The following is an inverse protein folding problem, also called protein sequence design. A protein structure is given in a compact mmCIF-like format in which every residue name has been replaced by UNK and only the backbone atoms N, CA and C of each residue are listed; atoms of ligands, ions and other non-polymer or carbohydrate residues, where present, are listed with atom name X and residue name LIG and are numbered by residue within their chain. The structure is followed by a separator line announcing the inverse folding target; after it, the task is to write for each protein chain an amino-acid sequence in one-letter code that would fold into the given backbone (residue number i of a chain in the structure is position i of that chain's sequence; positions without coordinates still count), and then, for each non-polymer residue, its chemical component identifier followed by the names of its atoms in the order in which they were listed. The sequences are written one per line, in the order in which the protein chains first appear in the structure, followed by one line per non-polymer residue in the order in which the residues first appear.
data_IF_889064258826
#
_entry.id   IF_889064258826
#
_cell.length_a   1.000
_cell.length_b   1.000
_cell.length_c   1.000
_cell.angle_alpha   90.00
_cell.angle_beta   90.00
_cell.angle_gamma   90.00
#
_symmetry.space_group_name_H-M   'P 1'
#
loop_
_entity.id
_entity.type
_entity.pdbx_description
1 polymer ?
#
# COMPACT_ATOMS: atom_id res chain seq x y z
N UNK A 1 -36.58 73.06 56.41
CA UNK A 1 -36.06 72.30 55.18
C UNK A 1 -36.04 70.84 55.33
N UNK A 2 -37.36 70.17 54.66
CA UNK A 2 -37.69 68.89 55.68
C UNK A 2 -36.75 67.92 54.11
N UNK A 3 -35.85 66.95 54.57
CA UNK A 3 -35.23 66.28 53.71
C UNK A 3 -36.14 65.25 53.36
N UNK A 4 -36.60 64.77 52.08
CA UNK A 4 -37.59 63.96 51.64
C UNK A 4 -36.85 62.68 52.18
N UNK A 5 -37.57 61.57 52.76
CA UNK A 5 -37.65 60.45 52.79
C UNK A 5 -37.09 59.56 51.53
N UNK A 6 -36.23 58.47 50.69
CA UNK A 6 -36.22 57.88 50.13
C UNK A 6 -37.73 56.87 50.05
N UNK A 7 -38.43 57.15 49.24
CA UNK A 7 -39.59 56.19 49.24
C UNK A 7 -39.18 54.59 49.41
N UNK A 8 -39.64 53.60 50.65
CA UNK A 8 -39.51 52.59 50.51
C UNK A 8 -40.07 51.45 49.61
N UNK A 9 -41.14 52.17 48.65
CA UNK A 9 -41.70 51.41 47.64
C UNK A 9 -41.02 50.88 46.59
N UNK A 10 -39.32 51.37 46.41
CA UNK A 10 -38.18 51.66 45.58
C UNK A 10 -37.60 50.00 45.76
N UNK A 11 -37.79 49.68 47.29
CA UNK A 11 -36.59 48.34 47.82
C UNK A 11 -36.89 47.25 47.29
N UNK A 12 -38.33 47.08 46.85
CA UNK A 12 -38.86 45.30 46.81
C UNK A 12 -38.95 44.84 45.25
N UNK A 13 -38.88 45.88 44.02
CA UNK A 13 -38.86 45.62 42.45
C UNK A 13 -37.12 45.43 42.61
N UNK A 14 -36.21 45.86 43.11
CA UNK A 14 -35.16 45.98 43.36
C UNK A 14 -34.46 44.52 43.50
N UNK A 15 -35.46 43.86 44.74
CA UNK A 15 -34.55 42.72 45.44
C UNK A 15 -35.51 41.44 44.66
N UNK A 16 -36.56 41.52 44.63
CA UNK A 16 -36.90 40.52 43.20
C UNK A 16 -36.25 40.86 41.81
N UNK A 17 -35.40 41.52 41.44
CA UNK A 17 -34.96 41.10 40.46
C UNK A 17 -33.46 40.79 40.70
N UNK A 18 -32.79 40.87 42.17
CA UNK A 18 -31.53 40.42 42.07
C UNK A 18 -31.47 38.89 42.71
N UNK A 19 -32.89 38.50 43.25
CA UNK A 19 -32.90 37.19 43.61
C UNK A 19 -33.36 36.23 41.70
N UNK A 20 -34.15 37.18 41.03
CA UNK A 20 -34.54 36.28 39.96
C UNK A 20 -32.85 36.26 38.88
N UNK A 21 -31.90 37.21 38.93
CA UNK A 21 -30.47 36.77 38.75
C UNK A 21 -29.71 36.00 38.96
N UNK A 22 -29.97 36.09 40.38
CA UNK A 22 -29.25 34.80 41.00
C UNK A 22 -29.74 33.58 40.85
N UNK A 23 -31.08 33.16 41.09
CA UNK A 23 -31.59 31.83 40.41
C UNK A 23 -30.87 32.17 38.89
N UNK A 24 -31.16 32.74 38.38
CA UNK A 24 -30.41 32.76 36.41
C UNK A 24 -29.37 32.34 36.29
N UNK A 25 -28.40 33.06 37.34
CA UNK A 25 -26.41 32.85 37.94
C UNK A 25 -26.45 31.24 38.32
N UNK A 26 -27.52 31.05 39.22
CA UNK A 26 -27.50 29.72 40.19
C UNK A 26 -27.26 28.44 38.81
N UNK A 27 -28.80 28.99 38.31
CA UNK A 27 -29.34 27.96 36.71
C UNK A 27 -27.75 27.08 35.85
N UNK A 28 -27.08 28.81 35.89
CA UNK A 28 -25.90 28.77 34.70
C UNK A 28 -24.71 27.67 35.04
N UNK A 29 -24.76 27.52 36.35
CA UNK A 29 -23.82 27.09 37.23
C UNK A 29 -24.05 25.73 37.25
N UNK A 30 -24.97 25.09 37.52
CA UNK A 30 -25.40 24.20 37.31
C UNK A 30 -25.29 23.53 35.85
N UNK A 31 -26.20 24.10 34.79
CA UNK A 31 -25.28 23.42 33.64
C UNK A 31 -24.40 23.83 33.54
N UNK A 32 -23.69 24.51 33.26
CA UNK A 32 -22.08 24.50 33.04
C UNK A 32 -21.45 23.41 33.88
N UNK A 33 -21.59 22.61 34.91
CA UNK A 33 -20.95 21.85 36.12
C UNK A 33 -21.48 20.60 35.33
N UNK A 34 -22.44 20.22 35.05
CA UNK A 34 -23.07 18.98 35.14
C UNK A 34 -23.21 18.79 33.31
N UNK A 35 -23.97 19.75 32.29
CA UNK A 35 -24.63 19.51 31.56
C UNK A 35 -23.63 19.50 30.40
N UNK A 36 -22.63 20.54 30.51
CA UNK A 36 -21.64 20.92 29.26
C UNK A 36 -20.39 20.21 29.22
N UNK A 37 -19.77 19.28 30.23
CA UNK A 37 -19.35 17.84 30.30
C UNK A 37 -19.71 17.16 29.27
N UNK A 38 -21.18 16.74 29.84
CA UNK A 38 -21.40 15.88 29.52
C UNK A 38 -21.58 15.35 27.89
N UNK A 39 -22.13 16.94 27.42
CA UNK A 39 -22.65 17.23 25.76
C UNK A 39 -20.92 17.59 24.43
N UNK A 40 -19.84 18.10 25.67
CA UNK A 40 -18.66 18.17 25.02
C UNK A 40 -17.68 16.81 25.33
N UNK A 41 -18.37 15.88 25.98
CA UNK A 41 -17.72 14.24 26.05
C UNK A 41 -18.53 13.92 24.69
N UNK A 42 -20.14 14.09 24.15
CA UNK A 42 -20.41 13.33 23.10
C UNK A 42 -19.76 14.05 22.07
N UNK A 43 -19.61 15.09 21.88
CA UNK A 43 -19.06 15.92 20.47
C UNK A 43 -17.59 15.28 20.19
N UNK A 44 -16.70 14.46 21.38
CA UNK A 44 -15.69 14.63 21.42
C UNK A 44 -15.63 12.94 21.22
N UNK A 45 -16.70 12.21 21.71
CA UNK A 45 -17.02 10.81 21.04
C UNK A 45 -17.52 10.33 19.96
N UNK A 46 -18.72 11.49 19.02
CA UNK A 46 -18.58 11.61 17.91
C UNK A 46 -17.00 11.98 16.94
N UNK A 47 -16.45 12.83 17.00
CA UNK A 47 -14.96 12.99 16.72
C UNK A 47 -14.50 11.87 16.53
N UNK A 48 -13.99 11.31 17.84
CA UNK A 48 -13.22 10.20 17.94
C UNK A 48 -13.81 9.00 17.17
N UNK A 49 -14.92 8.63 17.15
CA UNK A 49 -15.79 7.50 15.92
C UNK A 49 -15.44 7.50 14.58
N UNK A 50 -15.36 9.04 14.05
CA UNK A 50 -14.70 9.20 13.04
C UNK A 50 -13.52 8.82 12.63
N UNK A 51 -12.40 9.70 13.73
CA UNK A 51 -11.05 9.36 13.29
C UNK A 51 -10.70 8.40 13.19
N UNK A 52 -11.38 6.79 14.50
CA UNK A 52 -11.66 5.71 14.67
C UNK A 52 -11.64 4.93 13.34
N UNK A 53 -12.42 5.38 12.49
CA UNK A 53 -13.00 4.77 11.28
C UNK A 53 -11.99 5.05 10.74
N UNK A 54 -11.78 6.61 10.18
CA UNK A 54 -10.65 7.09 8.97
C UNK A 54 -9.57 6.48 9.35
N UNK A 55 -8.80 5.76 10.40
CA UNK A 55 -7.14 5.65 10.73
C UNK A 55 -8.06 4.15 10.92
N UNK A 56 -8.95 3.26 11.04
CA UNK A 56 -9.30 2.02 10.69
C UNK A 56 -9.16 1.72 9.42
N UNK A 57 -10.01 2.44 8.77
CA UNK A 57 -9.28 2.65 7.00
C UNK A 57 -8.19 2.75 6.39
N UNK A 58 -7.24 3.19 7.41
CA UNK A 58 -6.39 3.35 6.64
C UNK A 58 -5.50 2.43 6.20
N UNK A 59 -5.64 0.86 6.62
CA UNK A 59 -5.41 -0.70 6.17
C UNK A 59 -5.44 -0.81 4.83
N UNK A 60 -7.44 -0.22 4.19
CA UNK A 60 -7.61 -0.37 2.97
C UNK A 60 -6.88 0.76 1.96
N UNK A 61 -6.20 2.04 2.62
CA UNK A 61 -5.55 2.99 1.43
C UNK A 61 -4.13 2.11 1.35
N UNK A 62 -3.44 1.81 2.49
CA UNK A 62 -2.06 1.27 2.59
C UNK A 62 -1.85 -0.18 1.01
N UNK A 63 -3.27 -1.10 1.75
CA UNK A 63 -3.36 -1.98 0.75
C UNK A 63 -3.90 -1.24 -1.07
N UNK A 64 -4.59 -0.19 -0.68
CA UNK A 64 -4.80 0.50 -1.87
C UNK A 64 -3.45 0.75 -2.87
N UNK A 65 -2.41 1.36 -1.91
CA UNK A 65 -1.02 2.19 -2.40
C UNK A 65 -0.29 0.22 -2.89
N UNK A 66 -0.52 -0.40 -2.17
CA UNK A 66 0.75 -1.69 -2.53
C UNK A 66 -0.25 -2.10 -3.83
N UNK A 67 -1.61 -2.10 -3.89
CA UNK A 67 -2.28 -2.88 -5.22
C UNK A 67 -2.58 -2.02 -6.27
N UNK A 68 -3.05 -1.17 -6.02
CA UNK A 68 -3.09 0.24 -7.36
C UNK A 68 -1.94 1.18 -7.47
N UNK A 69 -0.49 0.87 -6.66
CA UNK A 69 0.11 1.60 -7.02
C UNK A 69 0.23 3.37 -6.28
N UNK A 70 -0.47 3.69 -6.40
CA UNK A 70 -0.59 4.98 -5.43
C UNK A 70 -2.54 4.99 -4.77
N UNK A 71 -2.07 5.75 -3.28
CA UNK A 71 -3.54 5.83 -2.80
C UNK A 71 -3.37 7.47 -1.64
N UNK A 72 -4.40 7.62 -1.11
CA UNK A 72 -4.29 8.90 -0.55
C UNK A 72 -5.66 8.73 0.63
N UNK A 73 -4.37 8.84 2.21
CA UNK A 73 -5.25 8.87 3.16
C UNK A 73 -5.51 10.38 3.62
N UNK A 74 -6.68 10.73 4.12
CA UNK A 74 -6.70 11.97 4.72
C UNK A 74 -7.30 12.13 6.21
N UNK A 75 -6.13 12.66 7.01
CA UNK A 75 -6.90 12.83 8.65
C UNK A 75 -7.23 14.21 9.07
N UNK A 76 -7.87 14.23 9.49
CA UNK A 76 -8.85 15.40 10.77
C UNK A 76 -8.62 15.26 12.10
N UNK A 77 -7.00 15.42 12.66
CA UNK A 77 -7.33 15.61 13.64
C UNK A 77 -7.86 16.60 15.23
N UNK A 78 -8.12 17.55 14.00
CA UNK A 78 -8.83 19.14 14.86
C UNK A 78 -10.53 18.53 15.33
N UNK A 79 -10.43 18.48 16.72
CA UNK A 79 -11.61 18.89 17.14
C UNK A 79 -12.23 20.24 17.54
N UNK A 80 -13.39 20.91 17.01
CA UNK A 80 -13.35 21.84 17.55
C UNK A 80 -15.51 21.44 18.02
N UNK A 81 -14.73 22.85 19.55
CA UNK A 81 -15.94 22.01 20.49
C UNK A 81 -17.35 23.06 19.95
N UNK A 82 -18.09 22.63 20.09
CA UNK A 82 -19.53 23.37 19.69
C UNK A 82 -19.83 24.61 20.43
N UNK A 83 -20.58 25.22 20.44
CA UNK A 83 -20.55 27.23 21.44
C UNK A 83 -21.82 26.70 21.34
N UNK A 84 -22.08 27.26 23.04
CA UNK A 84 -23.39 27.07 23.49
C UNK A 84 -23.30 28.90 24.29
N UNK A 85 -24.48 29.53 23.77
CA UNK A 85 -24.65 30.67 24.42
C UNK A 85 -24.25 31.23 25.82
N UNK A 86 -24.02 31.85 26.39
CA UNK A 86 -23.44 32.41 27.84
C UNK A 86 -22.72 31.11 28.62
N UNK A 87 -22.88 30.25 27.94
CA UNK A 87 -21.74 28.64 28.85
C UNK A 87 -20.23 29.11 27.84
N UNK A 88 -19.32 27.82 29.03
CA UNK A 88 -18.25 28.79 28.68
C UNK A 88 -17.59 27.41 28.15
N UNK A 89 -17.17 27.08 26.90
CA UNK A 89 -16.40 25.69 26.18
C UNK A 89 -15.44 26.16 25.47
N UNK A 90 -14.06 25.28 25.68
CA UNK A 90 -12.87 25.50 24.80
C UNK A 90 -13.62 25.49 23.68
N UNK A 91 -12.41 26.19 22.97
CA UNK A 91 -12.42 26.15 21.58
C UNK A 91 -11.98 25.03 20.79
N UNK A 92 -10.89 25.02 20.79
CA UNK A 92 -10.23 23.40 20.09
C UNK A 92 -9.42 22.49 20.30
N UNK A 93 -9.41 21.12 20.38
CA UNK A 93 -8.30 20.33 20.72
C UNK A 93 -7.99 19.30 19.76
N UNK A 94 -6.80 19.12 19.29
CA UNK A 94 -6.19 18.16 18.38
C UNK A 94 -5.21 16.98 18.84
N UNK A 95 -5.94 15.97 18.14
CA UNK A 95 -5.23 14.67 18.47
C UNK A 95 -4.09 14.53 17.55
N UNK A 96 -3.10 13.61 17.87
CA UNK A 96 -2.18 13.43 17.04
C UNK A 96 -1.76 11.90 16.35
N UNK A 97 -1.66 12.24 14.96
CA UNK A 97 -0.74 10.82 14.46
C UNK A 97 0.44 11.47 13.54
N UNK A 98 1.26 9.91 14.64
CA UNK A 98 2.75 9.85 14.41
C UNK A 98 2.91 8.57 13.54
N UNK A 99 3.84 9.30 12.11
CA UNK A 99 4.72 8.38 11.93
C UNK A 99 6.31 8.19 12.57
N UNK A 100 6.49 6.64 13.33
CA UNK A 100 7.33 6.75 13.78
C UNK A 100 8.15 5.00 13.49
N UNK A 101 9.90 5.32 13.49
CA UNK A 101 10.59 3.96 13.06
C UNK A 101 10.67 3.67 14.64
N UNK A 102 10.61 2.48 14.45
CA UNK A 102 10.15 1.66 16.07
C UNK A 102 11.19 0.17 15.98
N UNK A 103 11.72 -0.44 14.89
CA UNK A 103 12.98 -0.72 14.54
C UNK A 103 13.29 -1.30 13.30
N UNK A 104 13.94 -2.46 12.95
CA UNK A 104 14.40 -3.13 11.58
C UNK A 104 13.36 -4.20 11.27
N UNK A 105 13.37 -4.50 10.06
CA UNK A 105 13.07 -6.15 9.94
C UNK A 105 14.59 -6.26 8.75
N UNK A 106 14.71 -7.66 8.81
CA UNK A 106 15.85 -8.22 7.70
C UNK A 106 14.94 -9.37 7.45
N UNK A 107 15.16 -9.35 5.90
CA UNK A 107 14.44 -10.42 5.06
C UNK A 107 15.54 -10.91 4.19
N UNK A 108 15.75 -12.85 4.75
CA UNK A 108 16.48 -13.24 3.96
C UNK A 108 15.57 -14.21 2.60
N UNK A 109 15.85 -13.96 1.13
CA UNK A 109 15.28 -14.69 0.47
C UNK A 109 16.15 -15.13 -0.28
N UNK A 110 16.40 -16.66 -0.42
CA UNK A 110 17.67 -17.20 -1.48
C UNK A 110 18.75 -16.97 -1.01
N UNK A 111 18.92 -16.38 0.09
CA UNK A 111 20.54 -15.81 0.80
C UNK A 111 20.73 -15.01 0.62
N UNK A 112 20.19 -14.03 -0.46
CA UNK A 112 19.98 -12.58 0.08
C UNK A 112 19.20 -11.96 0.93
N UNK A 113 20.11 -11.18 1.33
CA UNK A 113 19.48 -10.64 2.83
C UNK A 113 19.38 -8.59 2.16
N UNK A 114 17.88 -7.92 2.66
CA UNK A 114 17.86 -7.10 2.88
C UNK A 114 17.57 -6.80 3.49
N UNK A 115 17.54 -5.67 4.04
CA UNK A 115 17.11 -4.71 5.76
C UNK A 115 16.05 -3.32 5.60
N UNK A 116 14.61 -3.23 6.27
CA UNK A 116 13.62 -2.88 5.74
C UNK A 116 13.57 -1.83 7.36
N UNK A 117 12.81 -0.55 7.50
CA UNK A 117 12.81 0.37 8.40
C UNK A 117 11.52 -0.28 8.85
N UNK A 118 11.07 -0.58 10.27
CA UNK A 118 10.35 -0.82 10.84
C UNK A 118 9.58 0.38 11.53
N UNK A 119 8.72 0.74 11.19
CA UNK A 119 7.67 1.50 11.06
C UNK A 119 6.20 1.55 12.27
N UNK A 120 6.06 2.28 12.42
CA UNK A 120 4.49 2.45 12.81
C UNK A 120 3.63 3.74 12.60
N UNK A 121 2.71 4.08 12.51
CA UNK A 121 1.21 5.19 12.97
C UNK A 121 0.82 4.92 13.97
N UNK A 122 1.14 5.99 14.50
CA UNK A 122 0.56 5.61 16.73
C UNK A 122 -0.71 6.47 16.33
N UNK A 123 -1.94 6.07 16.56
CA UNK A 123 -2.90 7.51 16.67
C UNK A 123 -2.94 7.85 17.78
N UNK A 124 -2.51 8.75 18.63
CA UNK A 124 -2.67 9.49 19.81
C UNK A 124 -3.99 10.34 20.06
N UNK A 125 -5.33 9.93 20.45
CA UNK A 125 -6.55 10.80 21.05
C UNK A 125 -5.70 11.60 21.99
N UNK A 126 -6.47 12.58 22.04
CA UNK A 126 -6.08 14.21 22.63
C UNK A 126 -7.54 15.26 23.10
N UNK A 127 -8.05 14.40 23.76
CA UNK A 127 -9.37 14.88 24.63
C UNK A 127 -9.91 15.32 25.93
N UNK A 128 -10.65 16.42 26.06
CA UNK A 128 -10.43 17.14 27.46
C UNK A 128 -11.10 15.98 28.33
N UNK A 129 -12.60 15.66 27.47
CA UNK A 129 -13.34 14.68 28.65
C UNK A 129 -13.85 13.36 28.16
N UNK A 130 -13.14 13.26 27.11
CA UNK A 130 -13.11 11.90 26.88
C UNK A 130 -11.71 10.82 26.89
N UNK A 131 -11.11 9.76 27.21
CA UNK A 131 -9.67 9.29 27.50
C UNK A 131 -9.91 7.75 26.49
N UNK A 132 -10.24 7.60 25.41
CA UNK A 132 -9.70 6.70 24.63
C UNK A 132 -8.25 6.12 25.01
N UNK A 133 -8.10 4.80 24.14
CA UNK A 133 -6.72 4.39 24.30
C UNK A 133 -6.03 4.59 22.79
N UNK A 134 -5.15 4.81 23.10
CA UNK A 134 -4.01 5.11 22.00
C UNK A 134 -4.12 3.90 20.97
N UNK A 135 -4.11 3.95 19.50
CA UNK A 135 -3.83 3.15 18.78
C UNK A 135 -2.82 3.20 17.60
N UNK A 136 -2.03 1.81 17.23
CA UNK A 136 -1.20 1.59 16.29
C UNK A 136 -1.54 0.67 15.38
N UNK A 137 -0.65 0.94 14.16
CA UNK A 137 -0.39 0.33 12.96
C UNK A 137 0.45 -0.01 12.72
N UNK A 138 0.63 -1.39 12.93
CA UNK A 138 2.59 -1.88 12.57
C UNK A 138 1.99 -3.44 11.35
N UNK A 139 3.33 -3.40 10.31
CA UNK A 139 2.94 -4.32 9.59
C UNK A 139 1.65 -4.66 8.78
N UNK A 140 0.94 -4.26 8.74
CA UNK A 140 -0.28 -4.36 8.23
C UNK A 140 -1.58 -4.91 9.42
N UNK A 141 -1.06 -5.15 10.96
CA UNK A 141 -2.03 -4.99 11.76
C UNK A 141 -2.13 -3.98 12.60
N UNK A 142 -3.32 -3.72 13.09
CA UNK A 142 -4.30 -2.75 14.10
C UNK A 142 -3.86 -3.27 15.40
N UNK A 143 -3.25 -1.86 16.39
CA UNK A 143 -3.17 -2.58 17.83
C UNK A 143 -3.85 -1.50 18.81
N UNK A 144 -4.90 -1.58 19.56
CA UNK A 144 -5.29 -0.74 20.83
C UNK A 144 -3.90 -0.85 21.99
N UNK A 145 -3.07 0.41 21.83
CA UNK A 145 -2.15 0.16 23.06
C UNK A 145 -2.70 0.94 24.58
N UNK A 146 -2.00 0.23 25.53
CA UNK A 146 -2.86 0.12 26.73
C UNK A 146 -0.78 0.47 27.58
N UNK A 147 -0.80 0.33 28.73
CA UNK A 147 -0.15 0.40 29.81
C UNK A 147 0.68 -0.78 29.78
N UNK A 148 0.31 -2.39 29.62
CA UNK A 148 1.21 -3.35 29.42
C UNK A 148 1.59 -3.77 28.43
N UNK A 149 1.02 -2.44 26.75
CA UNK A 149 1.48 -3.25 25.48
C UNK A 149 0.22 -3.43 24.51
N UNK A 150 0.40 -3.59 23.22
CA UNK A 150 -0.67 -3.56 22.58
C UNK A 150 -1.38 -5.13 22.49
N UNK A 151 -2.73 -4.70 22.12
CA UNK A 151 -3.57 -5.73 22.01
C UNK A 151 -4.34 -5.30 20.83
N UNK A 152 -4.27 -6.79 20.00
CA UNK A 152 -4.49 -6.49 18.44
C UNK A 152 -6.30 -6.33 18.08
N UNK A 153 -6.21 -5.54 17.46
CA UNK A 153 -8.08 -5.34 17.51
C UNK A 153 -8.59 -5.63 16.20
N UNK A 154 -7.38 -5.67 14.57
CA UNK A 154 -7.57 -6.30 13.44
C UNK A 154 -7.55 -7.90 13.52
N UNK A 155 -8.05 -8.26 12.43
CA UNK A 155 -7.64 -9.67 11.82
C UNK A 155 -6.05 -10.25 11.31
N UNK A 156 -6.05 -11.34 11.68
CA UNK A 156 -4.08 -11.65 11.47
C UNK A 156 -4.33 -11.37 10.05
N UNK A 157 -3.65 -10.08 9.77
CA UNK A 157 -2.65 -10.11 8.03
C UNK A 157 -1.95 -10.79 7.88
N UNK A 158 -0.77 -11.09 9.23
CA UNK A 158 0.84 -11.10 8.79
C UNK A 158 1.10 -12.57 8.42
N UNK A 159 0.23 -13.94 8.90
CA UNK A 159 0.61 -15.14 8.55
C UNK A 159 -1.13 -15.84 8.05
N UNK A 160 -1.34 -16.04 7.18
CA UNK A 160 -2.60 -17.48 6.68
C UNK A 160 -1.66 -18.82 6.67
N UNK A 161 -2.21 -20.01 6.85
CA UNK A 161 -2.14 -21.38 6.51
C UNK A 161 -0.90 -21.37 5.50
N UNK A 162 -0.86 -21.32 4.06
CA UNK A 162 0.15 -21.04 3.14
C UNK A 162 0.42 -20.12 2.65
N UNK A 163 0.13 -18.80 3.11
CA UNK A 163 0.99 -17.46 2.61
C UNK A 163 1.42 -16.57 3.91
N UNK A 164 2.00 -15.85 3.76
CA UNK A 164 2.39 -15.17 4.87
C UNK A 164 3.14 -13.67 3.96
N UNK A 165 1.95 -12.49 4.98
CA UNK A 165 1.94 -11.24 4.08
C UNK A 165 2.50 -10.06 5.24
N UNK A 166 3.76 -9.72 4.53
CA UNK A 166 4.26 -8.84 5.33
C UNK A 166 4.03 -7.15 4.55
N UNK A 167 3.77 -6.31 5.47
CA UNK A 167 3.25 -5.20 4.90
C UNK A 167 4.66 -4.15 5.75
N UNK A 168 5.51 -3.17 4.52
CA UNK A 168 6.58 -2.29 5.27
C UNK A 168 5.79 -0.78 4.97
N UNK A 169 5.53 0.07 5.76
CA UNK A 169 5.50 1.42 6.09
C UNK A 169 6.97 2.45 6.06
N UNK A 170 7.15 3.03 5.27
CA UNK A 170 8.27 3.94 4.95
C UNK A 170 7.77 5.25 4.43
N UNK A 171 7.15 6.03 6.07
CA UNK A 171 6.40 7.16 6.22
C UNK A 171 7.94 7.59 6.80
N UNK A 172 8.00 9.04 6.17
CA UNK A 172 8.73 9.95 7.24
C UNK A 172 8.48 10.37 8.53
N UNK A 173 9.59 10.41 8.84
CA UNK A 173 9.12 10.51 11.25
C UNK A 173 8.23 12.08 11.23
N UNK A 174 6.82 11.95 11.09
CA UNK A 174 6.17 13.10 11.09
C UNK A 174 5.02 13.04 12.13
N UNK A 175 4.57 14.04 12.75
CA UNK A 175 3.49 14.35 13.71
C UNK A 175 2.39 15.07 12.92
N UNK A 176 1.30 14.55 12.86
CA UNK A 176 0.07 15.02 11.93
C UNK A 176 -1.17 15.79 12.69
N UNK A 177 -0.89 17.06 13.38
CA UNK A 177 -1.64 17.62 14.31
C UNK A 177 -2.39 18.47 13.68
N UNK A 178 -2.75 18.43 12.78
CA UNK A 178 -3.45 19.34 11.55
C UNK A 178 -4.25 18.76 10.24
N UNK A 179 -4.98 19.19 9.85
CA UNK A 179 -6.35 18.29 8.74
C UNK A 179 -4.97 17.93 7.38
N UNK A 180 -4.16 16.58 7.24
CA UNK A 180 -3.29 17.13 6.41
C UNK A 180 -3.63 15.39 5.42
N UNK A 181 -2.66 15.19 4.13
CA UNK A 181 -3.46 14.70 3.30
C UNK A 181 -2.23 13.84 3.01
N UNK A 182 -1.98 12.56 3.20
CA UNK A 182 -0.80 11.49 3.30
C UNK A 182 -1.08 10.45 1.48
N UNK A 183 -0.34 10.67 1.00
CA UNK A 183 0.25 9.82 -0.60
C UNK A 183 0.96 8.99 -0.60
N UNK A 184 0.73 8.16 -0.66
CA UNK A 184 1.52 6.67 -0.62
C UNK A 184 1.48 5.94 -1.70
N UNK A 185 2.03 5.72 -2.23
CA UNK A 185 3.00 4.69 -3.09
C UNK A 185 3.18 3.36 -2.75
N UNK A 186 2.83 2.37 -3.46
CA UNK A 186 2.84 1.08 -3.07
C UNK A 186 3.56 -0.06 -4.17
N UNK A 187 3.77 -0.78 -3.80
CA UNK A 187 4.47 -2.08 -4.24
C UNK A 187 4.54 -3.15 -3.62
N UNK A 188 4.53 -4.54 -4.68
CA UNK A 188 4.38 -5.64 -4.04
C UNK A 188 5.45 -7.04 -4.47
N UNK A 189 5.61 -7.77 -4.09
CA UNK A 189 6.20 -9.11 -4.34
C UNK A 189 5.91 -10.12 -3.95
N UNK A 190 5.88 -11.15 -4.51
CA UNK A 190 5.48 -12.79 -4.16
C UNK A 190 6.56 -13.12 -4.23
N UNK A 191 6.81 -14.54 -3.64
CA UNK A 191 8.29 -15.27 -3.82
C UNK A 191 7.52 -16.59 -3.09
N UNK A 192 7.86 -17.52 -3.66
CA UNK A 192 7.93 -18.85 -3.00
C UNK A 192 9.52 -19.65 -2.64
N UNK A 193 9.49 -19.76 -1.41
CA UNK A 193 11.18 -20.98 -1.16
C UNK A 193 10.86 -20.63 0.18
N UNK A 194 12.05 -20.41 0.69
CA UNK A 194 12.66 -20.45 1.93
C UNK A 194 13.11 -19.18 2.32
N UNK A 195 12.07 -18.68 3.45
CA UNK A 195 12.31 -17.44 3.53
C UNK A 195 12.32 -17.08 5.34
N UNK A 196 13.35 -16.40 5.23
CA UNK A 196 13.88 -16.38 7.10
C UNK A 196 13.83 -14.48 7.13
N UNK A 197 13.00 -14.15 8.32
CA UNK A 197 12.34 -12.75 8.81
C UNK A 197 13.31 -12.41 9.77
N UNK A 198 13.79 -11.90 10.16
CA UNK A 198 14.45 -11.29 11.32
C UNK A 198 13.69 -9.76 11.60
N UNK A 199 12.94 -10.02 12.63
CA UNK A 199 12.26 -8.65 13.66
C UNK A 199 13.82 -8.36 14.32
N UNK A 200 13.74 -6.91 14.46
CA UNK A 200 14.44 -6.13 15.92
C UNK A 200 13.84 -5.00 16.33
N UNK A 201 13.23 -5.08 17.16
CA UNK A 201 12.45 -3.64 17.82
C UNK A 201 13.69 -3.17 18.74
N UNK A 202 13.77 -1.52 18.61
CA UNK A 202 14.81 -1.03 19.01
C UNK A 202 14.23 0.09 20.03
N UNK A 203 12.79 0.66 20.00
CA UNK A 203 12.07 0.79 20.69
C UNK A 203 11.43 -0.05 21.90
N UNK A 204 11.69 0.74 23.36
CA UNK A 204 11.35 -0.14 24.50
C UNK A 204 9.92 0.19 24.34
N UNK A 205 9.35 0.84 24.13
CA UNK A 205 6.85 1.03 24.22
C UNK A 205 6.72 0.00 23.28
N UNK A 206 7.27 -0.55 22.21
CA UNK A 206 7.08 -1.79 21.36
C UNK A 206 7.60 -2.79 21.57
N UNK A 207 8.24 -3.51 22.51
CA UNK A 207 9.02 -4.72 22.64
C UNK A 207 8.00 -5.51 22.78
N UNK A 208 6.78 -5.30 23.04
CA UNK A 208 5.33 -6.49 23.01
C UNK A 208 5.30 -6.94 21.60
N UNK A 209 5.58 -6.30 20.81
CA UNK A 209 5.02 -6.69 19.50
C UNK A 209 6.43 -7.68 19.24
N UNK A 210 7.36 -8.29 19.47
CA UNK A 210 8.05 -9.53 19.45
C UNK A 210 7.16 -10.10 19.95
N UNK A 211 6.74 -10.48 21.24
CA UNK A 211 6.30 -11.50 22.16
C UNK A 211 5.06 -11.57 21.25
N UNK A 212 4.52 -10.67 20.53
CA UNK A 212 3.06 -11.01 19.91
C UNK A 212 3.84 -11.88 18.26
N UNK A 213 4.96 -11.58 17.87
CA UNK A 213 5.23 -12.21 16.55
C UNK A 213 5.59 -13.88 16.69
N UNK A 214 6.20 -13.32 18.46
CA UNK A 214 6.56 -14.84 18.77
C UNK A 214 5.44 -15.79 19.26
N UNK A 215 4.10 -15.80 19.14
CA UNK A 215 3.05 -16.06 19.43
C UNK A 215 2.72 -16.51 18.14
N UNK A 216 2.41 -15.42 17.44
CA UNK A 216 1.68 -15.67 15.84
C UNK A 216 2.04 -16.46 15.12
N UNK A 217 3.65 -16.62 15.07
CA UNK A 217 4.18 -17.72 14.50
C UNK A 217 4.62 -18.75 15.58
N UNK A 218 5.13 -18.94 16.12
CA UNK A 218 5.31 -19.83 17.22
C UNK A 218 4.27 -21.25 17.37
N UNK A 219 3.25 -20.97 16.91
CA UNK A 219 2.32 -22.25 16.51
C UNK A 219 1.86 -22.75 15.59
N UNK A 220 2.82 -22.18 14.60
CA UNK A 220 2.28 -22.43 13.08
C UNK A 220 3.78 -23.63 12.80
N UNK A 221 3.23 -24.65 11.99
CA UNK A 221 3.88 -25.85 11.26
C UNK A 221 4.46 -25.41 10.67
N UNK A 222 4.55 -24.29 9.47
CA UNK A 222 5.44 -24.33 8.45
C UNK A 222 5.99 -22.88 8.90
N UNK A 223 6.46 -22.66 10.34
CA UNK A 223 7.50 -21.39 10.44
C UNK A 223 8.20 -22.31 11.85
N UNK A 224 9.64 -21.82 11.83
CA UNK A 224 10.46 -22.26 13.06
C UNK A 224 10.58 -21.03 13.75
N UNK A 225 10.14 -20.47 15.03
CA UNK A 225 10.39 -19.24 15.26
C UNK A 225 11.81 -19.38 16.55
N UNK A 226 12.50 -17.97 16.58
CA UNK A 226 13.79 -18.46 17.49
C UNK A 226 13.16 -17.07 17.93
N UNK A 227 13.12 -17.07 19.22
CA UNK A 227 12.98 -15.69 20.15
C UNK A 227 14.15 -15.60 21.10
N UNK A 228 14.64 -14.10 20.82
CA UNK A 228 15.66 -13.56 21.78
C UNK A 228 15.40 -12.33 22.79
N UNK A 229 14.64 -12.65 23.40
CA UNK A 229 14.28 -11.74 24.75
C UNK A 229 15.59 -10.20 25.02
N UNK A 230 16.85 -10.97 24.98
CA UNK A 230 17.91 -9.88 25.77
C UNK A 230 18.58 -9.27 24.65
N UNK A 231 18.01 -9.82 23.53
CA UNK A 231 18.35 -8.96 21.72
C UNK A 231 17.50 -8.20 21.07
N UNK A 232 16.36 -7.95 22.23
CA UNK A 232 14.59 -7.72 21.29
C UNK A 232 14.59 -8.39 19.64
N UNK A 233 14.78 -9.48 19.71
CA UNK A 233 14.71 -10.04 18.22
C UNK A 233 13.82 -11.08 18.12
N UNK A 234 12.95 -11.34 17.56
CA UNK A 234 12.31 -12.65 16.55
C UNK A 234 13.41 -13.13 15.24
N UNK A 235 13.56 -14.06 14.70
CA UNK A 235 13.98 -14.66 13.71
C UNK A 235 12.27 -15.79 13.81
N UNK A 236 12.06 -15.68 12.36
CA UNK A 236 11.36 -16.52 12.24
C UNK A 236 11.55 -17.20 10.56
N UNK A 237 11.72 -18.65 10.51
CA UNK A 237 11.85 -19.12 8.79
C UNK A 237 10.94 -20.07 8.86
N UNK A 238 10.68 -20.22 7.65
CA UNK A 238 9.38 -20.39 6.80
C UNK A 238 10.23 -21.35 5.83
N UNK A 239 9.54 -21.95 5.34
CA UNK A 239 10.06 -23.21 4.32
C UNK A 239 8.36 -23.76 3.12
N UNK A 240 8.13 -23.69 2.21
CA UNK A 240 7.24 -23.90 1.22
C UNK A 240 6.41 -23.09 1.68
N UNK A 241 6.72 -22.04 1.95
CA UNK A 241 5.23 -20.70 1.98
C UNK A 241 4.79 -19.77 0.62
N UNK A 242 4.30 -19.15 0.32
CA UNK A 242 3.97 -18.32 -0.23
C UNK A 242 4.47 -16.79 0.70
N UNK A 243 5.55 -16.08 0.59
CA UNK A 243 5.80 -14.79 1.18
C UNK A 243 5.63 -13.36 -0.13
N UNK A 244 4.26 -12.92 0.65
CA UNK A 244 4.09 -11.94 0.26
C UNK A 244 4.66 -10.20 0.56
N UNK A 245 5.58 -9.95 0.13
CA UNK A 245 5.90 -8.48 0.56
C UNK A 245 4.79 -6.91 -0.14
N UNK A 246 4.43 -6.48 1.04
CA UNK A 246 3.79 -5.13 0.76
C UNK A 246 4.82 -4.15 0.94
N UNK A 247 5.35 -3.03 0.35
CA UNK A 247 6.02 -1.92 0.61
C UNK A 247 4.72 -0.63 0.03
N UNK A 248 4.76 0.46 1.29
CA UNK A 248 3.89 1.76 0.69
C UNK A 248 5.04 3.17 1.71
N UNK A 249 4.88 3.85 0.85
CA UNK A 249 5.51 5.42 1.64
C UNK A 249 4.94 6.43 0.54
N UNK A 250 5.64 7.75 1.21
CA UNK A 250 5.38 9.04 0.69
C UNK A 250 6.36 9.56 0.14
N UNK A 251 7.54 9.33 0.16
CA UNK A 251 8.27 9.88 -0.48
C UNK A 251 8.53 10.03 -2.04
N UNK A 252 9.53 10.86 -2.56
CA UNK A 252 9.22 10.89 -3.85
C UNK A 252 8.98 9.94 -4.56
N UNK A 253 8.37 10.55 -6.09
CA UNK A 253 8.22 9.22 -6.51
C UNK A 253 9.32 8.44 -7.39
N UNK A 254 10.21 9.22 -7.75
CA UNK A 254 11.56 8.80 -8.15
C UNK A 254 12.25 8.44 -7.02
N UNK A 255 12.85 8.80 -5.83
CA UNK A 255 13.32 7.78 -4.92
C UNK A 255 12.64 6.94 -4.31
N UNK A 256 11.47 7.10 -4.08
CA UNK A 256 10.69 6.10 -4.15
C UNK A 256 11.04 4.45 -4.56
N UNK A 257 10.24 4.90 -5.88
CA UNK A 257 10.79 4.00 -7.15
C UNK A 257 11.88 3.28 -7.15
N UNK A 258 12.94 3.86 -7.01
CA UNK A 258 14.48 3.79 -6.64
C UNK A 258 14.72 3.07 -5.53
N UNK A 259 14.44 3.05 -4.26
CA UNK A 259 14.17 2.48 -3.37
C UNK A 259 13.77 1.10 -2.59
N UNK A 260 12.70 1.21 -4.02
CA UNK A 260 11.50 -0.07 -3.99
C UNK A 260 12.41 -1.09 -4.90
N UNK A 261 13.20 -0.77 -5.89
CA UNK A 261 13.49 -1.33 -7.38
C UNK A 261 14.57 -1.72 -6.46
N UNK A 262 15.44 -0.70 -5.62
CA UNK A 262 16.68 -1.73 -5.07
C UNK A 262 16.26 -2.57 -4.23
N UNK A 263 15.28 -2.32 -3.02
CA UNK A 263 14.71 -3.55 -2.02
C UNK A 263 14.21 -4.59 -2.45
N UNK A 264 13.20 -4.60 -3.56
CA UNK A 264 12.67 -5.41 -4.04
C UNK A 264 13.39 -6.46 -5.23
N UNK A 265 14.57 -5.79 -5.19
CA UNK A 265 15.78 -6.69 -6.80
C UNK A 265 14.63 -6.82 -8.08
N UNK A 266 13.59 -5.45 -7.82
CA UNK A 266 13.14 -5.80 -9.29
C UNK A 266 13.80 -4.43 -10.14
N UNK A 267 14.12 -4.55 -11.40
CA UNK A 267 14.52 -3.84 -12.32
C UNK A 267 13.64 -3.18 -13.17
N UNK A 268 13.27 -2.18 -12.46
CA UNK A 268 12.25 -0.97 -13.10
C UNK A 268 12.76 -0.43 -13.93
N UNK A 269 11.78 -0.59 -15.08
CA UNK A 269 12.62 0.29 -16.80
C UNK A 269 12.98 -0.06 -17.40
N UNK A 270 13.25 -2.26 -17.46
CA UNK A 270 13.84 -2.76 -17.71
C UNK A 270 12.60 -4.33 -18.15
N UNK A 271 12.32 -4.33 -19.74
CA UNK A 271 11.67 -5.42 -19.83
C UNK A 271 12.84 -6.52 -20.32
N UNK A 272 11.76 -8.09 -19.73
CA UNK A 272 13.00 -9.34 -20.27
C UNK A 272 11.90 -10.04 -21.12
N UNK A 273 12.47 -10.39 -22.50
CA UNK A 273 11.81 -11.29 -23.42
C UNK A 273 11.83 -12.79 -23.72
N UNK A 274 11.48 -13.52 -22.64
CA UNK A 274 11.48 -14.80 -22.60
C UNK A 274 11.63 -15.59 -23.85
N UNK A 275 12.78 -16.65 -24.05
CA UNK A 275 12.32 -17.30 -25.06
C UNK A 275 11.78 -18.76 -24.33
N UNK A 276 11.38 -19.61 -25.64
CA UNK A 276 10.99 -21.08 -25.77
C UNK A 276 12.29 -22.25 -25.11
N UNK A 277 13.60 -21.58 -25.20
CA UNK A 277 14.32 -22.70 -24.60
C UNK A 277 15.09 -21.74 -22.96
N UNK A 278 14.50 -21.16 -22.52
CA UNK A 278 14.39 -20.37 -20.95
C UNK A 278 15.19 -19.51 -20.81
N UNK A 279 16.12 -19.34 -22.42
CA UNK A 279 16.98 -17.94 -21.74
C UNK A 279 15.96 -16.84 -22.20
N UNK A 280 16.96 -15.60 -21.88
CA UNK A 280 15.98 -13.83 -22.18
C UNK A 280 16.84 -13.06 -22.52
N UNK A 281 16.05 -12.20 -23.24
CA UNK A 281 17.04 -11.06 -24.00
C UNK A 281 16.31 -9.87 -22.69
N UNK A 282 16.96 -8.56 -22.33
CA UNK A 282 16.55 -7.26 -21.71
C UNK A 282 16.62 -6.51 -22.66
N UNK A 283 15.50 -5.66 -22.49
CA UNK A 283 15.28 -4.08 -23.20
C UNK A 283 15.05 -2.79 -22.47
N UNK A 284 15.61 -1.99 -22.43
CA UNK A 284 15.34 -0.76 -21.49
C UNK A 284 14.86 0.20 -22.33
N UNK A 285 14.04 1.12 -21.09
CA UNK A 285 12.87 1.85 -21.73
C UNK A 285 13.98 3.13 -22.52
N UNK A 286 13.27 3.36 -23.93
CA UNK A 286 13.84 4.24 -24.73
C UNK A 286 15.40 3.99 -25.23
N UNK A 287 15.75 2.51 -25.21
CA UNK A 287 16.69 1.97 -26.12
C UNK A 287 15.95 2.26 -27.33
N UNK A 288 17.14 2.13 -28.31
CA UNK A 288 16.73 1.61 -30.08
C UNK A 288 16.31 0.18 -30.02
N UNK A 289 15.93 -0.04 -30.81
CA UNK A 289 14.90 -1.28 -30.95
C UNK A 289 16.03 -2.43 -31.11
N UNK A 290 15.93 -3.42 -30.45
CA UNK A 290 16.72 -4.31 -30.01
C UNK A 290 16.55 -5.63 -30.72
N UNK A 291 17.49 -5.88 -31.81
CA UNK A 291 17.12 -6.95 -32.57
C UNK A 291 17.38 -8.36 -31.61
N UNK A 292 16.15 -8.92 -32.00
CA UNK A 292 16.04 -10.65 -30.62
C UNK A 292 15.94 -11.99 -31.32
N UNK A 293 17.01 -12.34 -32.19
CA UNK A 293 16.63 -14.34 -32.86
C UNK A 293 16.18 -15.16 -31.76
N UNK A 294 14.70 -15.84 -32.14
CA UNK A 294 13.96 -16.09 -31.84
C UNK A 294 13.09 -17.57 -32.49
N UNK A 295 14.72 -17.59 -33.47
CA UNK A 295 14.36 -18.78 -34.45
C UNK A 295 14.57 -20.69 -33.45
N UNK A 296 15.29 -20.30 -32.27
CA UNK A 296 15.17 -21.21 -31.57
C UNK A 296 13.65 -21.92 -30.62
N UNK A 297 13.11 -20.60 -30.77
CA UNK A 297 11.73 -21.09 -30.11
C UNK A 297 10.37 -21.47 -30.81
N UNK A 298 10.71 -21.58 -32.41
CA UNK A 298 9.59 -22.07 -32.96
C UNK A 298 9.93 -23.65 -32.69
N UNK A 299 8.58 -23.65 -32.52
CA UNK A 299 7.52 -25.46 -32.60
C UNK A 299 6.95 -25.83 -33.61
N UNK A 300 7.45 -27.11 -34.43
CA UNK A 300 6.89 -26.76 -35.63
C UNK A 300 5.62 -28.75 -35.25
N UNK A 301 4.31 -28.45 -35.24
CA UNK A 301 3.88 -29.56 -34.34
C UNK A 301 2.30 -29.74 -35.74
N UNK A 302 2.60 -30.95 -36.64
CA UNK A 302 0.67 -30.91 -37.13
C UNK A 302 1.18 -30.41 -38.75
N UNK A 303 2.32 -29.89 -38.83
CA UNK A 303 2.15 -28.91 -39.96
C UNK A 303 1.65 -27.41 -39.34
N UNK A 304 1.94 -27.15 -38.02
CA UNK A 304 1.68 -25.89 -37.85
C UNK A 304 2.71 -25.18 -36.59
N UNK A 305 3.71 -24.09 -37.19
CA UNK A 305 4.10 -23.56 -36.74
C UNK A 305 4.09 -22.05 -35.75
N UNK A 306 4.09 -22.68 -34.06
CA UNK A 306 3.86 -22.23 -32.67
C UNK A 306 5.16 -21.36 -32.18
N UNK A 307 5.14 -20.35 -31.95
CA UNK A 307 5.93 -20.10 -30.35
C UNK A 307 5.29 -18.94 -29.67
N UNK A 308 5.58 -19.09 -28.35
CA UNK A 308 4.58 -17.73 -27.42
C UNK A 308 6.42 -17.47 -27.32
N UNK A 309 6.49 -15.89 -27.08
CA UNK A 309 7.18 -15.19 -26.77
C UNK A 309 6.87 -14.26 -24.64
N UNK A 310 7.50 -14.12 -24.60
CA UNK A 310 7.00 -13.20 -23.49
C UNK A 310 7.98 -12.16 -22.91
N UNK A 311 7.18 -10.89 -22.85
CA UNK A 311 7.66 -9.88 -22.28
C UNK A 311 7.01 -9.65 -21.01
N UNK A 312 8.22 -9.82 -19.70
CA UNK A 312 7.84 -9.71 -18.55
C UNK A 312 9.01 -8.51 -18.20
N UNK A 313 8.46 -7.61 -17.13
CA UNK A 313 9.05 -6.79 -16.39
C UNK A 313 8.47 -5.79 -15.58
N UNK A 314 9.05 -4.68 -15.09
CA UNK A 314 8.41 -3.96 -13.86
C UNK A 314 9.20 -2.66 -14.81
N UNK A 315 7.59 -1.19 -14.79
CA UNK A 315 7.46 -0.27 -15.33
C UNK A 315 7.12 0.34 -13.88
N UNK A 316 7.87 1.49 -13.77
CA UNK A 316 7.52 2.69 -12.83
C UNK A 316 5.33 3.14 -12.90
N UNK A 317 5.03 2.72 -13.70
CA UNK A 317 3.21 2.75 -13.92
C UNK A 317 2.72 2.09 -13.00
N UNK A 318 2.46 1.42 -11.91
CA UNK A 318 1.50 0.66 -11.82
C UNK A 318 0.03 0.56 -12.27
N UNK A 319 -0.68 -0.22 -12.45
CA UNK A 319 -1.72 -0.04 -13.36
C UNK A 319 -2.32 0.67 -14.42
N UNK A 320 -1.18 1.10 -14.88
CA UNK A 320 -1.21 2.07 -16.34
C UNK A 320 -2.00 1.02 -17.46
N UNK A 321 -1.98 1.97 -18.83
CA UNK A 321 -2.11 0.95 -19.71
C UNK A 321 -1.20 0.94 -20.14
N UNK A 322 -0.93 0.12 -20.82
CA UNK A 322 0.06 -0.19 -22.07
C UNK A 322 -0.10 -0.45 -23.29
N UNK A 323 0.17 0.74 -24.15
CA UNK A 323 -0.23 0.64 -25.48
C UNK A 323 1.06 -0.25 -26.27
N UNK A 324 0.50 -1.19 -26.94
CA UNK A 324 1.31 -2.34 -27.28
C UNK A 324 0.53 -2.18 -28.79
N UNK A 325 1.48 -2.56 -29.90
CA UNK A 325 1.70 -2.36 -31.02
C UNK A 325 2.92 -3.36 -31.38
N UNK A 326 1.76 -4.37 -32.22
CA UNK A 326 2.77 -5.47 -32.89
C UNK A 326 2.81 -5.63 -34.16
N UNK A 327 3.77 -5.56 -34.99
CA UNK A 327 3.98 -5.24 -36.00
C UNK A 327 4.89 -7.26 -36.86
N UNK A 328 3.94 -7.82 -37.79
CA UNK A 328 4.11 -8.98 -38.24
C UNK A 328 4.57 -8.57 -40.09
N UNK A 329 6.13 -8.61 -40.22
CA UNK A 329 6.91 -8.15 -40.94
C UNK A 329 6.70 -9.21 -42.26
N UNK A 330 6.32 -9.20 -43.19
CA UNK A 330 6.28 -10.32 -44.41
C UNK A 330 7.26 -9.92 -45.71
N UNK A 331 7.36 -10.47 -46.60
CA UNK A 331 7.98 -10.04 -47.67
C UNK A 331 7.69 -9.16 -48.46
N UNK A 332 6.47 -8.69 -48.35
CA UNK A 332 5.45 -8.26 -49.10
C UNK A 332 4.29 -7.40 -48.55
N UNK A 333 4.19 -7.79 -47.19
CA UNK A 333 3.26 -7.11 -46.48
C UNK A 333 3.54 -6.94 -45.11
N UNK A 334 2.79 -6.39 -44.17
CA UNK A 334 3.15 -5.85 -43.26
C UNK A 334 1.36 -5.80 -42.51
N UNK A 335 1.08 -6.70 -41.13
CA UNK A 335 0.00 -6.81 -40.28
C UNK A 335 0.39 -6.60 -38.92
N UNK A 336 -0.59 -5.56 -38.59
CA UNK A 336 -0.23 -4.53 -37.60
C UNK A 336 -1.22 -4.76 -36.66
N UNK A 337 -0.78 -4.97 -35.00
CA UNK A 337 -1.92 -5.36 -34.47
C UNK A 337 -2.08 -4.21 -33.14
N UNK A 338 -2.92 -3.29 -32.71
CA UNK A 338 -3.02 -2.66 -31.52
C UNK A 338 -3.62 -3.03 -30.55
N UNK A 339 -3.17 -3.39 -29.73
CA UNK A 339 -3.94 -3.77 -27.84
C UNK A 339 -3.46 -2.80 -27.05
N UNK A 340 -4.38 -2.90 -26.23
CA UNK A 340 -4.03 -2.50 -24.80
C UNK A 340 -3.69 -3.82 -23.56
N UNK A 341 -2.77 -3.32 -23.01
CA UNK A 341 -2.25 -3.84 -21.73
C UNK A 341 -2.41 -3.79 -20.50
N UNK A 342 -2.51 -3.96 -19.36
CA UNK A 342 -2.87 -3.19 -18.40
C UNK A 342 -1.55 -3.83 -17.50
N UNK A 343 -0.81 -2.63 -16.78
CA UNK A 343 0.64 -3.46 -15.84
C UNK A 343 -0.12 -3.75 -14.56
N UNK A 344 0.24 -4.30 -14.12
CA UNK A 344 -0.30 -4.92 -12.65
C UNK A 344 -0.02 -3.84 -11.58
N UNK A 345 -0.91 -3.68 -10.54
CA UNK A 345 -0.21 -3.24 -9.20
C UNK A 345 1.09 -2.55 -8.60
N UNK A 346 2.13 -3.85 -9.02
CA UNK A 346 3.28 -3.81 -8.70
C UNK A 346 4.38 -3.34 -9.70
N UNK A 347 3.60 -2.23 -10.63
CA UNK A 347 4.17 -2.20 -12.52
C UNK A 347 4.35 -3.11 -13.16
N UNK A 348 3.84 -4.85 -12.15
CA UNK A 348 4.76 -5.70 -13.53
C UNK A 348 4.02 -6.15 -14.78
N UNK A 349 4.30 -6.02 -15.58
CA UNK A 349 3.93 -6.33 -17.10
C UNK A 349 4.50 -7.91 -17.39
N UNK A 350 3.25 -8.21 -18.07
CA UNK A 350 3.22 -9.74 -18.84
C UNK A 350 2.34 -9.79 -19.86
N UNK A 351 3.13 -9.61 -21.04
CA UNK A 351 2.71 -9.81 -22.20
C UNK A 351 3.19 -10.88 -23.26
N UNK A 352 2.29 -11.77 -23.29
CA UNK A 352 2.36 -12.92 -24.49
C UNK A 352 2.38 -12.19 -26.03
N UNK A 353 2.85 -12.62 -26.24
CA UNK A 353 3.01 -12.57 -28.10
C UNK A 353 3.65 -13.63 -28.80
N UNK A 354 2.41 -14.10 -29.74
CA UNK A 354 2.82 -15.42 -30.39
C UNK A 354 2.85 -15.28 -31.82
N UNK A 355 3.95 -16.22 -32.33
CA UNK A 355 4.15 -16.37 -33.76
C UNK A 355 3.48 -17.51 -33.73
N UNK A 356 2.53 -17.86 -35.44
CA UNK A 356 1.84 -18.57 -35.91
C UNK A 356 1.85 -18.42 -37.10
N UNK A 357 2.06 -19.49 -37.57
CA UNK A 357 2.07 -19.28 -39.36
C UNK A 357 1.61 -21.15 -39.75
N UNK A 358 0.27 -21.05 -40.54
CA UNK A 358 -0.20 -22.07 -41.07
C UNK A 358 0.42 -23.01 -42.38
N UNK A 359 0.74 -23.97 -42.21
CA UNK A 359 1.29 -24.83 -43.68
C UNK A 359 0.03 -25.02 -44.39
N UNK A 360 -0.11 -24.49 -45.65
CA UNK A 360 -0.88 -24.33 -46.80
C UNK A 360 -0.57 -25.63 -47.03
N UNK A 361 -1.08 -27.18 -46.84
CA UNK A 361 -1.46 -28.17 -47.42
C UNK A 361 -2.08 -27.80 -48.61
N UNK A 362 -1.18 -27.37 -49.68
CA UNK A 362 -1.92 -27.68 -51.14
C UNK A 362 -2.48 -28.83 -51.58
N UNK A 363 -3.93 -28.39 -51.68
CA UNK A 363 -4.41 -29.86 -52.07
C UNK A 363 -4.52 -29.89 -53.53
N UNK A 364 -3.17 -30.95 -54.22
CA UNK A 364 -2.64 -31.04 -55.48
C UNK A 364 -3.32 -32.14 -55.47
N UNK A 365 -4.40 -31.21 -56.36
CA UNK A 365 -5.11 -32.56 -57.34
C UNK A 365 -3.84 -32.74 -58.67
N UNK A 366 -2.95 -33.98 -58.37
CA UNK A 366 -2.47 -34.44 -59.22
C UNK A 366 -0.32 -34.28 -58.45
N UNK A 367 -0.40 -35.29 -57.87
CA UNK A 367 0.32 -36.68 -57.84
C UNK A 367 1.57 -36.32 -58.06
N UNK A 368 2.18 -35.01 -57.79
CA UNK A 368 3.77 -34.24 -57.34
C UNK A 368 3.70 -33.75 -55.92
N UNK A 369 4.87 -34.25 -55.45
CA UNK A 369 5.81 -34.14 -53.96
C UNK A 369 5.00 -32.04 -53.75
N UNK A 370 4.24 -31.79 -53.25
CA UNK A 370 4.16 -30.35 -53.34
C UNK A 370 4.73 -29.73 -52.09
N UNK A 371 5.80 -29.02 -52.49
CA UNK A 371 6.69 -28.31 -51.63
C UNK A 371 5.56 -27.57 -50.63
N UNK A 372 5.96 -27.35 -49.12
CA UNK A 372 5.05 -27.12 -48.08
C UNK A 372 5.59 -25.63 -47.95
N UNK A 373 5.06 -24.97 -48.20
CA UNK A 373 5.34 -23.27 -48.25
C UNK A 373 4.55 -22.55 -46.71
N UNK A 374 5.75 -22.85 -45.71
CA UNK A 374 4.87 -21.82 -44.32
C UNK A 374 5.45 -20.34 -44.88
N UNK A 375 4.40 -19.86 -44.73
CA UNK A 375 4.46 -18.24 -44.78
C UNK A 375 4.62 -17.91 -43.28
N UNK A 376 5.53 -17.33 -42.79
CA UNK A 376 5.92 -16.97 -41.24
C UNK A 376 6.52 -15.75 -41.35
N UNK A 377 6.26 -14.61 -40.65
CA UNK A 377 6.80 -13.34 -41.20
C UNK A 377 8.13 -13.41 -41.18
N UNK A 378 9.25 -12.66 -41.61
CA UNK A 378 10.39 -12.84 -41.56
C UNK A 378 10.86 -11.80 -40.01
N UNK A 379 10.26 -10.93 -39.71
CA UNK A 379 10.60 -10.31 -37.96
C UNK A 379 9.64 -9.88 -37.69
N UNK A 380 8.99 -9.80 -36.26
CA UNK A 380 8.00 -8.79 -35.51
C UNK A 380 8.65 -7.85 -34.83
N UNK A 381 8.36 -6.67 -34.94
CA UNK A 381 8.19 -5.59 -34.30
C UNK A 381 7.42 -5.45 -33.18
N UNK A 382 7.71 -4.80 -32.04
CA UNK A 382 6.92 -5.49 -31.04
C UNK A 382 7.68 -3.81 -30.16
N UNK A 383 6.45 -2.92 -30.08
CA UNK A 383 6.39 -1.79 -29.53
C UNK A 383 5.87 -1.51 -27.85
N UNK A 384 5.90 -1.53 -26.78
CA UNK A 384 4.89 -1.09 -25.83
C UNK A 384 5.81 0.45 -25.05
N UNK A 385 4.31 0.83 -24.80
CA UNK A 385 4.62 2.30 -24.52
C UNK A 385 3.41 2.43 -23.25
N UNK A 386 4.16 2.50 -22.71
CA UNK A 386 3.53 2.53 -20.78
C UNK A 386 3.56 4.40 -20.31
N UNK A 387 2.88 4.92 -20.41
CA UNK A 387 2.31 6.30 -20.22
C UNK A 387 4.39 7.03 -21.22
N UNK A 388 5.25 7.12 -20.69
CA UNK A 388 6.54 7.99 -20.37
C UNK A 388 7.41 6.90 -20.65
N UNK A 389 7.24 5.54 -20.48
CA UNK A 389 8.17 4.33 -21.11
C UNK A 389 7.52 4.07 -22.44
N UNK A 390 9.14 3.87 -23.19
CA UNK A 390 9.07 2.92 -24.34
C UNK A 390 10.04 1.67 -24.49
N UNK A 391 9.53 0.78 -25.05
CA UNK A 391 10.13 -0.43 -24.88
C UNK A 391 9.60 -1.13 -26.44
N UNK A 392 11.15 -0.88 -26.96
CA UNK A 392 11.40 -1.32 -28.69
C UNK A 392 12.24 -3.04 -29.02
N UNK A 393 11.14 -3.97 -29.35
CA UNK A 393 12.15 -4.96 -29.73
C UNK A 393 11.50 -5.60 -31.23
N UNK A 394 12.75 -6.14 -31.42
CA UNK A 394 12.50 -6.85 -33.15
C UNK A 394 12.66 -8.23 -33.34
N UNK A 395 12.12 -8.98 -33.05
CA UNK A 395 11.71 -10.75 -33.56
C UNK A 395 12.21 -11.30 -34.33
N UNK A 396 13.67 -11.49 -34.51
CA UNK A 396 13.75 -12.42 -35.87
C UNK A 396 13.36 -13.42 -36.01
N UNK A 397 12.85 -14.20 -36.65
CA UNK A 397 12.14 -15.34 -36.70
C UNK A 397 12.74 -16.42 -37.72
N UNK A 398 13.56 -16.27 -38.30
CA UNK A 398 14.34 -16.80 -39.17
C UNK A 398 15.50 -16.24 -39.95
N UNK A 399 16.69 -16.75 -41.03
CA UNK A 399 17.40 -16.01 -42.41
C UNK A 399 16.49 -16.87 -43.41
#
# INVERSE_FOLDING_TARGET
MKIPKPDEAAVSPVLGLVLAFAIIVGGIGVVQQFFVPAWLKNAEGDHYSKLHYEFGGFHEKVLEAINYGEAVARFDPVMRYPKYPLLFTPEVTSSSILAKRIGKVNLTVDGETRSFDLTVLEFDPNYIYLKPSKEAYICGEYFALSNSGGTRISDEYISGDDEVRLIILDLRNENINSPQTITMRGAKMERSGSITLEVKVISPDYRWYLEYLNETFGEKDFATVTFSKGENRVLVQMDNVTFVLGMAGEGERNEYLKNVSSALNKEVGVLKISKGDGTYDEIENGDSTKEIDISSTLKVDDGIVTSLVYFTGYTKYPNADAEVTIEYVFEDDTVTVNTTWRTNPDGYLQLPVSVSGAVDEGWGHHGGKGHRDIELPERIDVTITVVDEVYSASLRVSD
#
